data_IF_939854767375
#
_entry.id   IF_939854767375
#
_cell.length_a   1.000
_cell.length_b   1.000
_cell.length_c   1.000
_cell.angle_alpha   90.00
_cell.angle_beta   90.00
_cell.angle_gamma   90.00
#
_symmetry.space_group_name_H-M   'P 1'
#
loop_
_entity.id
_entity.type
_entity.pdbx_description
1 polymer ?
#
# COMPACT_ATOMS: atom_id res chain seq x y z
N UNK A 1 -29.81 48.98 -22.02
CA UNK A 1 -28.16 49.50 -21.85
C UNK A 1 -27.20 48.27 -20.90
N UNK A 2 -26.51 47.65 -21.27
CA UNK A 2 -25.48 47.28 -21.04
C UNK A 2 -24.10 46.68 -22.19
N UNK A 3 -23.56 47.39 -22.26
CA UNK A 3 -22.81 47.46 -23.17
C UNK A 3 -21.35 46.50 -23.41
N UNK A 4 -21.35 45.46 -23.99
CA UNK A 4 -19.91 44.63 -24.11
C UNK A 4 -19.00 44.59 -23.51
N UNK A 5 -18.43 44.32 -22.85
CA UNK A 5 -16.48 44.12 -22.43
C UNK A 5 -16.06 43.33 -22.76
N UNK A 6 -15.17 43.06 -24.03
CA UNK A 6 -14.54 42.03 -24.26
C UNK A 6 -13.72 42.59 -25.92
N UNK A 7 -13.04 43.29 -25.16
CA UNK A 7 -11.17 43.08 -26.14
C UNK A 7 -10.15 44.07 -25.35
N UNK A 8 -9.10 43.07 -24.77
CA UNK A 8 -7.97 43.48 -24.18
C UNK A 8 -6.58 42.17 -24.18
N UNK A 9 -7.25 41.33 -24.43
CA UNK A 9 -6.31 40.31 -24.67
C UNK A 9 -5.96 39.56 -26.01
N UNK A 10 -5.57 40.23 -27.37
CA UNK A 10 -5.22 39.19 -28.17
C UNK A 10 -3.59 39.95 -28.78
N UNK A 11 -3.29 40.77 -28.57
CA UNK A 11 -2.49 41.42 -28.92
C UNK A 11 -0.94 41.37 -28.87
N UNK A 12 -0.82 40.55 -27.46
CA UNK A 12 0.57 40.46 -27.00
C UNK A 12 1.38 39.21 -27.70
N UNK A 13 0.39 38.35 -27.51
CA UNK A 13 0.75 36.55 -27.63
C UNK A 13 1.28 36.60 -29.01
N UNK A 14 0.36 37.04 -30.14
CA UNK A 14 1.13 36.65 -32.03
C UNK A 14 2.34 37.48 -32.13
N UNK A 15 3.10 38.21 -31.35
CA UNK A 15 4.02 38.74 -31.44
C UNK A 15 5.48 38.32 -31.15
N UNK A 16 5.50 37.50 -30.55
CA UNK A 16 6.65 36.41 -29.97
C UNK A 16 6.81 34.93 -30.58
N UNK A 17 5.28 34.40 -31.51
CA UNK A 17 5.96 33.12 -32.11
C UNK A 17 6.59 33.76 -33.30
N UNK A 18 6.63 35.08 -33.86
CA UNK A 18 7.36 35.63 -35.21
C UNK A 18 8.82 35.65 -35.32
N UNK A 19 9.09 35.18 -34.23
CA UNK A 19 10.94 35.34 -33.82
C UNK A 19 11.41 33.90 -33.83
N UNK A 20 10.52 32.97 -33.87
CA UNK A 20 11.00 31.54 -34.26
C UNK A 20 11.32 31.02 -35.59
N UNK A 21 10.65 31.93 -36.62
CA UNK A 21 10.24 31.24 -37.78
C UNK A 21 11.17 31.97 -38.98
N UNK A 22 12.34 32.44 -38.78
CA UNK A 22 13.34 33.17 -39.69
C UNK A 22 14.77 32.95 -39.60
N UNK A 23 14.93 31.74 -39.64
CA UNK A 23 16.78 30.96 -39.37
C UNK A 23 16.04 29.52 -40.04
N UNK A 24 16.32 29.42 -41.20
CA UNK A 24 16.44 28.24 -41.76
C UNK A 24 17.66 27.38 -42.09
N UNK A 25 18.08 27.10 -40.98
CA UNK A 25 18.94 26.88 -40.36
C UNK A 25 18.49 25.18 -40.21
N UNK A 26 19.30 24.21 -41.29
CA UNK A 26 18.57 23.24 -42.03
C UNK A 26 19.43 21.62 -40.72
N UNK A 27 18.38 21.36 -40.25
CA UNK A 27 18.42 20.33 -39.24
C UNK A 27 20.00 19.50 -39.49
N UNK A 28 21.17 19.18 -38.76
CA UNK A 28 22.31 18.67 -39.17
C UNK A 28 22.01 17.07 -38.67
N UNK A 29 22.62 16.24 -39.90
CA UNK A 29 22.26 14.88 -39.12
C UNK A 29 23.23 14.53 -37.90
N UNK A 30 24.55 15.44 -37.44
CA UNK A 30 24.81 15.20 -36.22
C UNK A 30 24.30 15.61 -35.32
N UNK A 31 23.51 16.67 -35.50
CA UNK A 31 22.36 17.64 -34.14
C UNK A 31 21.45 15.80 -33.51
N UNK A 32 20.90 15.77 -34.28
CA UNK A 32 20.06 14.40 -34.37
C UNK A 32 20.75 13.29 -33.90
N UNK A 33 21.91 12.49 -34.31
CA UNK A 33 22.68 11.65 -33.90
C UNK A 33 23.34 11.73 -32.50
N UNK A 34 23.57 12.64 -32.27
CA UNK A 34 24.32 13.31 -30.44
C UNK A 34 23.05 13.59 -29.64
N UNK A 35 21.89 13.76 -30.10
CA UNK A 35 20.55 13.73 -29.20
C UNK A 35 20.47 12.54 -29.46
N UNK A 36 20.51 11.31 -29.67
CA UNK A 36 20.11 9.64 -29.58
C UNK A 36 20.76 9.03 -28.69
N UNK A 37 22.49 9.49 -28.64
CA UNK A 37 23.29 9.11 -27.96
C UNK A 37 23.36 9.59 -26.52
N UNK A 38 22.98 11.00 -25.99
CA UNK A 38 22.86 11.53 -25.22
C UNK A 38 21.76 10.82 -23.77
N UNK A 39 20.38 11.15 -24.89
CA UNK A 39 19.18 10.29 -24.67
C UNK A 39 19.26 8.90 -24.33
N UNK A 40 20.20 7.96 -25.01
CA UNK A 40 20.44 6.84 -25.21
C UNK A 40 21.25 6.38 -23.12
N UNK A 41 22.24 7.69 -22.86
CA UNK A 41 23.06 7.42 -21.62
C UNK A 41 22.53 7.32 -20.78
N UNK A 42 21.06 8.70 -20.91
CA UNK A 42 20.43 9.10 -19.62
C UNK A 42 19.25 7.62 -19.44
N UNK A 43 18.97 7.01 -20.59
CA UNK A 43 17.58 6.21 -20.50
C UNK A 43 18.46 4.75 -19.61
N UNK A 44 19.55 4.41 -20.02
CA UNK A 44 20.33 3.55 -19.29
C UNK A 44 20.33 3.53 -17.92
N UNK A 45 20.36 4.65 -17.13
CA UNK A 45 20.07 4.45 -16.01
C UNK A 45 18.77 4.83 -15.44
N UNK A 46 17.81 5.72 -16.21
CA UNK A 46 16.72 5.71 -15.73
C UNK A 46 15.77 4.78 -15.74
N UNK A 47 15.74 3.81 -16.37
CA UNK A 47 14.48 3.00 -16.61
C UNK A 47 14.73 1.65 -15.88
N UNK A 48 15.47 1.50 -15.35
CA UNK A 48 15.24 0.07 -14.43
C UNK A 48 15.19 0.74 -13.29
N UNK A 49 14.94 2.00 -12.55
CA UNK A 49 14.43 2.99 -11.35
C UNK A 49 13.01 2.99 -11.82
N UNK A 50 12.71 3.44 -13.43
CA UNK A 50 11.48 4.14 -13.49
C UNK A 50 10.49 2.88 -13.33
N UNK A 51 11.08 1.32 -14.08
CA UNK A 51 10.19 0.34 -13.66
C UNK A 51 10.01 -0.47 -12.26
N UNK A 52 11.03 -0.25 -11.47
CA UNK A 52 10.61 -0.54 -10.17
C UNK A 52 9.53 0.09 -9.43
N UNK A 53 9.51 1.89 -9.96
CA UNK A 53 8.50 2.65 -9.37
C UNK A 53 7.35 2.49 -9.84
N UNK A 54 7.27 1.91 -11.06
CA UNK A 54 5.68 1.42 -11.51
C UNK A 54 5.54 0.46 -10.66
N UNK A 55 6.06 -0.45 -10.59
CA UNK A 55 5.41 -1.77 -9.64
C UNK A 55 4.80 -1.38 -8.05
N UNK A 56 5.92 -0.32 -7.78
CA UNK A 56 5.11 -0.23 -6.30
C UNK A 56 4.23 0.90 -6.22
N UNK A 57 4.00 1.52 -7.16
CA UNK A 57 2.84 1.77 -7.49
C UNK A 57 1.36 1.09 -7.98
N UNK A 58 1.32 0.05 -8.57
CA UNK A 58 0.50 -0.91 -8.63
C UNK A 58 0.16 -1.54 -7.55
N UNK A 59 1.61 -2.07 -6.91
CA UNK A 59 1.32 -2.76 -5.66
C UNK A 59 0.26 -1.86 -4.69
N UNK A 60 0.90 -0.35 -4.22
CA UNK A 60 0.06 0.69 -3.87
C UNK A 60 -1.31 1.14 -3.98
N UNK A 61 -1.89 0.48 -5.30
CA UNK A 61 -3.02 0.70 -5.86
C UNK A 61 -3.84 -0.35 -5.50
N UNK A 62 -3.48 -1.82 -5.40
CA UNK A 62 -3.76 -2.87 -4.85
C UNK A 62 -4.13 -3.05 -2.84
N UNK A 63 -2.83 -2.53 -2.68
CA UNK A 63 -2.89 -1.99 -0.96
C UNK A 63 -3.93 -1.28 -0.79
N UNK A 64 -3.94 -0.08 -0.79
CA UNK A 64 -5.22 0.89 -1.09
C UNK A 64 -6.92 0.32 -1.16
N UNK A 65 -6.91 -0.40 -2.46
CA UNK A 65 -8.27 -1.04 -2.70
C UNK A 65 -8.63 -1.67 -1.58
N UNK A 66 -7.46 -3.04 -1.01
CA UNK A 66 -8.16 -3.91 0.36
C UNK A 66 -7.90 -2.53 1.59
N UNK A 67 -7.62 -2.11 1.69
CA UNK A 67 -7.81 -0.89 3.00
C UNK A 67 -9.17 -0.34 2.93
N UNK A 68 -9.12 0.37 1.77
CA UNK A 68 -10.84 0.73 1.61
C UNK A 68 -12.19 -0.31 2.24
N UNK A 69 -11.77 -1.46 1.52
CA UNK A 69 -12.87 -2.56 1.95
C UNK A 69 -12.83 -2.98 3.43
N UNK A 70 -11.52 -3.16 4.40
CA UNK A 70 -11.09 -3.45 5.24
C UNK A 70 -11.86 -2.79 6.08
N UNK A 71 -11.89 -1.15 6.02
CA UNK A 71 -12.54 -0.24 6.47
C UNK A 71 -14.14 -0.18 6.37
N UNK A 72 -14.67 -0.40 5.16
CA UNK A 72 -16.02 -0.68 5.01
C UNK A 72 -16.40 -2.17 5.99
N UNK A 73 -15.93 -3.05 5.82
CA UNK A 73 -16.12 -4.34 6.74
C UNK A 73 -15.82 -4.20 8.37
N UNK A 74 -15.27 -3.46 8.43
CA UNK A 74 -15.02 -2.94 9.81
C UNK A 74 -16.68 -2.20 10.42
N UNK A 75 -16.77 -1.64 9.48
CA UNK A 75 -18.08 -0.11 9.66
C UNK A 75 -19.65 -1.75 9.50
N UNK A 76 -19.37 -2.49 8.99
CA UNK A 76 -20.27 -3.35 8.44
C UNK A 76 -20.26 -4.71 10.47
N UNK A 77 -19.57 -4.55 10.78
CA UNK A 77 -18.96 -5.53 11.79
C UNK A 77 -19.42 -4.70 13.19
N UNK A 78 -19.07 -3.15 13.38
CA UNK A 78 -19.82 -2.10 13.94
C UNK A 78 -21.88 -2.29 13.76
N UNK A 79 -21.95 -2.61 12.78
CA UNK A 79 -23.69 -2.17 12.62
C UNK A 79 -24.14 -3.09 12.79
N UNK A 80 -23.41 -4.48 12.57
CA UNK A 80 -24.32 -6.27 12.60
C UNK A 80 -23.77 -6.90 14.00
N UNK A 81 -22.28 -6.91 14.24
CA UNK A 81 -21.95 -7.66 15.06
C UNK A 81 -20.75 -8.70 14.68
N UNK A 82 -21.66 -9.29 13.85
CA UNK A 82 -20.80 -10.35 12.52
C UNK A 82 -20.78 -10.31 11.03
N UNK A 83 -20.04 -10.92 10.17
CA UNK A 83 -20.10 -11.09 9.15
C UNK A 83 -21.03 -11.98 8.48
N UNK A 84 -21.68 -12.47 9.35
CA UNK A 84 -22.49 -14.06 8.64
C UNK A 84 -23.61 -13.23 7.64
N UNK A 85 -23.69 -14.26 6.59
CA UNK A 85 -24.49 -14.06 5.57
C UNK A 85 -26.28 -14.12 6.27
N UNK A 86 -26.78 -12.43 6.01
CA UNK A 86 -28.36 -12.41 6.66
C UNK A 86 -29.05 -13.57 6.53
N UNK A 87 -28.98 -13.82 5.56
CA UNK A 87 -30.04 -15.35 4.88
C UNK A 87 -29.60 -17.04 5.70
N UNK A 88 -28.55 -16.71 5.65
CA UNK A 88 -27.90 -18.35 5.63
C UNK A 88 -27.01 -18.84 7.10
N UNK A 89 -26.75 -17.61 8.09
CA UNK A 89 -26.12 -17.29 9.16
C UNK A 89 -24.51 -18.04 8.70
N UNK A 90 -24.29 -18.56 7.04
CA UNK A 90 -23.25 -19.00 7.01
C UNK A 90 -21.94 -18.01 6.65
N UNK A 91 -20.39 -18.59 7.17
CA UNK A 91 -19.43 -18.15 6.97
C UNK A 91 -18.51 -18.28 5.32
N UNK A 92 -18.06 -17.82 4.84
CA UNK A 92 -17.26 -17.97 3.37
C UNK A 92 -18.08 -17.11 2.21
N UNK A 93 -18.41 -18.26 1.44
CA UNK A 93 -18.40 -17.62 0.31
C UNK A 93 -20.04 -16.89 0.21
N UNK A 94 -19.90 -15.52 -0.05
CA UNK A 94 -21.32 -15.38 0.39
C UNK A 94 -21.43 -13.92 -0.89
N UNK A 95 -22.47 -13.81 -1.94
CA UNK A 95 -22.35 -12.95 -2.92
C UNK A 95 -23.13 -11.94 -2.16
N UNK A 96 -24.21 -12.36 -1.12
CA UNK A 96 -24.64 -11.31 0.11
C UNK A 96 -23.88 -9.83 0.61
N UNK A 97 -22.34 -10.50 1.03
CA UNK A 97 -21.47 -10.30 2.36
C UNK A 97 -20.71 -9.09 1.16
N UNK A 98 -20.53 -9.44 -0.15
CA UNK A 98 -20.21 -8.73 -1.05
C UNK A 98 -20.46 -7.29 -1.59
N UNK A 99 -22.24 -8.09 -1.59
CA UNK A 99 -22.96 -6.80 -2.31
C UNK A 99 -23.14 -5.91 -1.30
N UNK A 100 -23.48 -6.46 -0.04
CA UNK A 100 -23.25 -5.68 0.94
C UNK A 100 -22.46 -4.11 1.28
N UNK A 101 -20.78 -4.88 1.19
CA UNK A 101 -19.68 -4.00 0.86
C UNK A 101 -19.85 -3.18 0.23
N UNK A 102 -20.26 -3.27 -0.92
CA UNK A 102 -20.55 -2.84 -2.35
C UNK A 102 -21.02 -1.42 -2.54
N UNK A 103 -21.97 -1.73 -1.36
CA UNK A 103 -23.26 -0.50 -1.31
C UNK A 103 -22.02 0.58 -0.32
N UNK A 104 -21.05 0.39 0.68
CA UNK A 104 -20.40 0.28 1.43
C UNK A 104 -19.15 1.58 1.20
N UNK A 105 -18.31 0.91 -0.40
CA UNK A 105 -17.55 1.45 -0.87
C UNK A 105 -17.71 0.99 -2.68
N UNK A 106 -18.64 2.15 -3.02
CA UNK A 106 -18.83 1.66 -4.83
C UNK A 106 -18.09 2.25 -5.33
N UNK A 107 -16.40 2.61 -4.66
CA UNK A 107 -15.30 2.66 -6.10
C UNK A 107 -14.50 1.89 -5.85
N UNK A 108 -14.62 0.86 -5.46
CA UNK A 108 -14.20 -0.48 -6.13
C UNK A 108 -15.01 -1.72 -5.84
N UNK A 109 -14.83 -2.80 -6.60
CA UNK A 109 -15.53 -3.58 -7.26
C UNK A 109 -14.98 -5.32 -6.18
N UNK A 110 -16.19 -5.44 -5.38
CA UNK A 110 -16.19 -6.24 -3.98
C UNK A 110 -16.83 -7.37 -4.50
N UNK A 111 -16.30 -8.72 -5.05
CA UNK A 111 -16.41 -9.97 -5.23
C UNK A 111 -16.56 -10.69 -4.10
N UNK A 112 -17.46 -12.20 -4.52
CA UNK A 112 -17.41 -12.89 -3.61
C UNK A 112 -16.17 -14.28 -3.12
N UNK A 113 -16.05 -14.90 -2.56
CA UNK A 113 -14.74 -15.47 -2.32
C UNK A 113 -13.99 -16.48 -3.01
N UNK A 114 -15.38 -17.02 -4.18
CA UNK A 114 -15.18 -17.87 -5.35
C UNK A 114 -14.37 -17.24 -6.10
N UNK A 115 -14.53 -16.03 -6.30
CA UNK A 115 -14.47 -14.80 -7.42
C UNK A 115 -12.83 -14.81 -7.28
N UNK A 116 -11.80 -15.04 -8.28
CA UNK A 116 -10.68 -14.47 -8.53
C UNK A 116 -10.40 -12.65 -8.66
N UNK A 117 -10.02 -11.79 -7.67
CA UNK A 117 -9.45 -10.62 -7.89
C UNK A 117 -8.46 -10.17 -9.45
N UNK A 118 -9.15 -9.78 -10.51
CA UNK A 118 -8.53 -10.06 -11.61
C UNK A 118 -7.32 -8.61 -11.94
N UNK A 119 -7.45 -7.66 -11.02
CA UNK A 119 -6.83 -6.35 -10.84
C UNK A 119 -7.10 -5.71 -9.63
N UNK A 120 -6.41 -4.91 -9.61
CA UNK A 120 -6.19 -3.34 -7.90
C UNK A 120 -7.70 -3.79 -7.54
N UNK A 121 -8.40 -2.84 -8.58
CA UNK A 121 -9.72 -2.22 -8.13
C UNK A 121 -11.25 -3.23 -7.54
N UNK A 122 -10.30 -5.04 -8.10
CA UNK A 122 -11.83 -5.91 -7.81
C UNK A 122 -10.91 -6.86 -7.22
N UNK A 123 -11.28 -6.55 -5.78
CA UNK A 123 -11.48 -7.52 -3.79
C UNK A 123 -12.37 -8.48 -3.99
N UNK A 124 -11.45 -9.24 -3.78
CA UNK A 124 -11.97 -10.97 -3.22
C UNK A 124 -11.91 -10.91 -1.71
N UNK A 125 -13.74 -11.02 -1.33
CA UNK A 125 -13.35 -11.13 0.46
C UNK A 125 -14.43 -12.62 0.45
N UNK A 126 -13.65 -12.52 2.16
CA UNK A 126 -14.23 -13.61 2.94
C UNK A 126 -14.72 -13.50 4.00
N UNK A 127 -15.42 -13.74 4.50
CA UNK A 127 -16.13 -13.77 6.33
C UNK A 127 -15.53 -15.33 6.78
N UNK A 128 -15.05 -15.30 7.75
CA UNK A 128 -14.53 -16.82 8.38
C UNK A 128 -14.54 -16.84 9.69
N UNK A 129 -15.30 -18.19 10.01
CA UNK A 129 -15.22 -18.45 11.29
C UNK A 129 -13.97 -18.11 12.80
N UNK A 130 -14.32 -17.66 14.09
CA UNK A 130 -13.88 -17.84 14.64
C UNK A 130 -14.25 -18.28 16.19
N UNK A 131 -13.35 -18.73 16.95
CA UNK A 131 -13.33 -19.96 17.82
C UNK A 131 -13.34 -18.79 19.33
N UNK A 132 -13.55 -18.86 20.40
CA UNK A 132 -12.98 -18.17 21.80
C UNK A 132 -11.49 -19.53 22.44
N UNK A 133 -10.93 -18.48 23.24
CA UNK A 133 -9.98 -19.63 23.60
C UNK A 133 -10.31 -20.78 24.95
N UNK A 134 -11.15 -21.11 24.76
CA UNK A 134 -11.96 -22.62 25.26
C UNK A 134 -12.78 -23.21 24.26
N UNK A 135 -12.04 -23.00 22.76
CA UNK A 135 -12.91 -23.58 21.70
C UNK A 135 -14.35 -23.56 21.11
N UNK A 136 -14.98 -23.02 21.56
CA UNK A 136 -16.53 -22.26 21.16
C UNK A 136 -16.26 -21.58 19.92
N UNK A 137 -17.51 -21.89 19.22
CA UNK A 137 -17.45 -21.42 17.89
C UNK A 137 -18.51 -20.42 18.22
N UNK A 138 -17.24 -18.63 17.66
CA UNK A 138 -18.13 -17.27 17.79
C UNK A 138 -18.34 -16.64 16.73
N UNK A 139 -18.82 -17.25 15.58
CA UNK A 139 -19.66 -17.41 14.41
C UNK A 139 -18.44 -16.33 13.34
N UNK A 140 -18.74 -15.74 12.41
CA UNK A 140 -18.15 -15.14 11.24
C UNK A 140 -17.30 -13.94 11.60
N UNK A 141 -16.16 -13.83 12.71
CA UNK A 141 -15.79 -12.39 13.23
C UNK A 141 -14.36 -12.29 12.69
N UNK A 142 -14.18 -13.39 11.55
CA UNK A 142 -12.76 -12.86 10.96
C UNK A 142 -13.08 -12.73 9.52
N UNK A 143 -12.27 -12.13 9.13
CA UNK A 143 -12.22 -11.09 7.73
C UNK A 143 -11.12 -11.14 6.71
N UNK A 144 -11.40 -11.74 5.67
CA UNK A 144 -10.24 -11.26 4.17
C UNK A 144 -10.89 -10.91 3.19
N UNK A 145 -9.46 -10.01 3.20
CA UNK A 145 -9.65 -9.03 1.81
C UNK A 145 -8.81 -9.18 0.79
N UNK A 146 -8.51 -9.55 -0.64
CA UNK A 146 -7.50 -10.10 -1.86
C UNK A 146 -7.49 -9.25 -3.01
N UNK A 147 -6.68 -8.61 -3.16
CA UNK A 147 -6.42 -7.75 -4.81
C UNK A 147 -5.21 -8.24 -5.46
N UNK A 148 -5.31 -8.23 -6.70
CA UNK A 148 -4.46 -8.94 -7.19
C UNK A 148 -3.76 -7.06 -8.09
N UNK A 149 -2.34 -7.07 -8.21
CA UNK A 149 -1.90 -5.93 -8.62
C UNK A 149 -1.26 -6.35 -9.43
N UNK A 150 -1.33 -4.92 -10.46
CA UNK A 150 -0.49 -5.17 -12.24
C UNK A 150 0.96 -5.66 -12.40
N UNK A 151 1.71 -5.65 -11.08
CA UNK A 151 2.96 -5.71 -10.97
C UNK A 151 3.16 -7.50 -10.90
N UNK A 152 1.86 -8.19 -10.80
CA UNK A 152 2.05 -9.83 -10.95
C UNK A 152 1.41 -10.49 -9.18
N UNK A 153 1.90 -9.39 -8.35
CA UNK A 153 2.15 -9.97 -7.13
C UNK A 153 0.35 -9.69 -6.48
N UNK A 154 0.03 -10.62 -5.61
CA UNK A 154 -1.81 -11.06 -5.05
C UNK A 154 -0.60 -10.56 -3.72
N UNK A 155 -1.84 -9.28 -2.94
CA UNK A 155 -2.06 -8.56 -2.05
C UNK A 155 -3.06 -8.90 -1.08
N UNK A 156 -3.32 -9.35 0.16
CA UNK A 156 -3.89 -9.81 1.17
C UNK A 156 -3.70 -9.35 2.40
N UNK A 157 -5.34 -8.66 2.74
CA UNK A 157 -5.61 -7.88 3.98
C UNK A 157 -6.50 -9.06 4.94
N UNK A 158 -6.24 -8.72 6.20
CA UNK A 158 -7.21 -10.02 6.99
C UNK A 158 -7.19 -8.72 8.34
N UNK A 159 -8.38 -9.18 8.92
CA UNK A 159 -8.85 -8.28 9.94
C UNK A 159 -9.55 -9.65 10.91
N UNK A 160 -9.32 -9.32 12.45
CA UNK A 160 -10.30 -10.86 13.19
C UNK A 160 -10.33 -9.50 14.60
N UNK A 161 -11.68 -9.45 14.71
CA UNK A 161 -11.61 -9.05 16.08
C UNK A 161 -10.85 -9.87 17.61
N UNK A 162 -10.51 -8.46 18.85
CA UNK A 162 -9.82 -9.19 19.67
C UNK A 162 -10.14 -10.76 20.25
N UNK A 163 -9.28 -10.98 20.73
CA UNK A 163 -9.82 -12.42 21.80
C UNK A 163 -10.40 -13.42 20.73
N UNK A 164 -10.29 -13.13 19.19
CA UNK A 164 -10.86 -14.73 18.81
C UNK A 164 -10.07 -15.24 17.64
N UNK A 165 -9.81 -16.54 17.80
CA UNK A 165 -8.80 -17.41 17.15
C UNK A 165 -9.83 -18.31 15.65
N UNK A 166 -8.66 -18.55 14.68
CA UNK A 166 -8.86 -19.04 13.51
C UNK A 166 -9.57 -20.81 13.14
N UNK A 167 -9.05 -21.20 14.83
CA UNK A 167 -8.66 -22.58 15.22
C UNK A 167 -9.46 -23.10 16.20
N UNK A 168 -10.10 -24.22 16.60
CA UNK A 168 -10.40 -24.54 17.91
C UNK A 168 -8.99 -24.53 18.81
N UNK A 169 -9.14 -24.17 19.97
CA UNK A 169 -8.24 -23.98 20.75
C UNK A 169 -7.34 -23.17 20.92
N UNK A 170 -6.57 -22.64 21.57
CA UNK A 170 -6.11 -21.50 22.45
C UNK A 170 -4.99 -21.01 21.42
N UNK A 171 -4.49 -21.33 20.22
CA UNK A 171 -2.99 -20.99 19.38
C UNK A 171 -4.19 -20.09 18.63
N UNK A 172 -3.28 -18.90 18.19
CA UNK A 172 -3.74 -18.04 17.65
C UNK A 172 -2.99 -18.68 16.44
N UNK A 173 -4.00 -18.91 14.99
CA UNK A 173 -3.29 -19.03 14.46
C UNK A 173 -1.94 -18.49 13.27
N UNK A 174 -2.09 -17.56 13.58
CA UNK A 174 -0.93 -16.48 12.75
C UNK A 174 -0.19 -16.39 13.82
N UNK A 175 0.68 -16.46 13.41
CA UNK A 175 2.44 -15.62 13.83
C UNK A 175 2.72 -15.12 13.30
N UNK A 176 2.83 -13.73 13.41
CA UNK A 176 3.71 -12.58 12.89
C UNK A 176 4.67 -12.82 12.95
N UNK A 177 5.87 -13.07 11.98
CA UNK A 177 7.02 -13.02 12.45
C UNK A 177 7.66 -12.47 12.52
N UNK A 178 8.59 -12.24 13.62
CA UNK A 178 9.47 -11.10 14.07
C UNK A 178 9.84 -10.16 13.27
N UNK A 179 9.52 -9.03 13.19
CA UNK A 179 10.09 -7.88 12.74
C UNK A 179 12.14 -8.30 12.74
N UNK A 180 12.83 -8.34 11.47
CA UNK A 180 13.83 -8.19 11.59
C UNK A 180 14.19 -6.80 11.20
N UNK A 181 14.85 -5.91 12.34
CA UNK A 181 15.66 -5.28 12.22
C UNK A 181 16.79 -5.06 12.07
N UNK A 182 17.47 -5.28 10.35
CA UNK A 182 18.72 -5.59 9.62
C UNK A 182 19.61 -4.47 10.00
N UNK A 183 19.43 -3.45 11.66
CA UNK A 183 20.57 -2.92 11.93
C UNK A 183 20.83 -3.72 13.19
N UNK A 184 20.51 -4.56 13.65
CA UNK A 184 21.04 -5.29 14.90
C UNK A 184 21.14 -7.14 14.95
N UNK A 185 22.49 -7.69 14.63
CA UNK A 185 22.94 -8.71 15.06
C UNK A 185 22.37 -9.38 16.01
N UNK A 186 21.60 -8.59 17.11
CA UNK A 186 20.96 -9.72 18.80
C UNK A 186 19.28 -9.98 18.22
N UNK A 187 19.19 -11.10 17.60
CA UNK A 187 17.84 -11.83 17.50
C UNK A 187 17.29 -11.59 18.84
N UNK A 188 16.19 -10.83 18.76
CA UNK A 188 15.46 -10.75 20.21
C UNK A 188 14.07 -11.06 19.17
N UNK A 189 13.80 -12.16 18.40
CA UNK A 189 12.32 -12.76 18.65
C UNK A 189 11.23 -12.63 19.62
N UNK A 190 10.61 -11.57 19.42
CA UNK A 190 9.26 -11.18 20.36
C UNK A 190 8.68 -12.16 19.80
N UNK A 191 7.90 -13.28 20.84
CA UNK A 191 7.19 -14.38 20.94
C UNK A 191 6.12 -13.75 19.97
N UNK A 192 5.65 -14.79 19.15
CA UNK A 192 4.17 -14.62 18.53
C UNK A 192 2.96 -14.36 18.99
N UNK A 193 2.63 -13.14 19.47
CA UNK A 193 1.65 -12.58 19.89
C UNK A 193 0.39 -12.96 18.78
N UNK A 194 -0.74 -13.85 19.71
CA UNK A 194 -1.40 -13.35 18.63
C UNK A 194 -2.04 -11.99 17.88
N UNK A 195 -1.98 -12.16 16.73
CA UNK A 195 -2.40 -10.76 16.10
C UNK A 195 -3.69 -10.53 15.91
N UNK A 196 -4.52 -10.21 16.85
CA UNK A 196 -5.93 -9.52 16.78
C UNK A 196 -5.53 -8.13 16.29
N UNK A 197 -7.08 -8.16 15.08
CA UNK A 197 -6.70 -6.55 14.57
C UNK A 197 -6.01 -6.88 12.95
N UNK A 198 -5.62 -5.99 12.30
CA UNK A 198 -5.49 -6.27 11.05
C UNK A 198 -3.99 -6.92 11.07
N UNK A 199 -3.83 -7.68 9.61
CA UNK A 199 -2.51 -8.47 9.29
C UNK A 199 -2.42 -8.37 7.76
N UNK A 200 -1.33 -8.03 7.46
CA UNK A 200 -1.03 -8.01 5.66
C UNK A 200 -0.26 -9.19 5.50
N UNK A 201 -0.14 -9.60 3.77
CA UNK A 201 0.53 -10.61 3.60
C UNK A 201 0.72 -10.29 1.97
N UNK A 202 1.44 -11.23 1.21
CA UNK A 202 1.61 -10.80 0.07
C UNK A 202 1.69 -12.60 -0.84
N UNK A 203 1.54 -12.58 -1.52
CA UNK A 203 1.74 -13.75 -2.41
C UNK A 203 2.35 -13.55 -3.80
N UNK A 204 3.98 -13.73 -3.75
CA UNK A 204 4.61 -13.10 -5.27
C UNK A 204 4.88 -14.47 -6.42
N UNK A 205 4.87 -14.56 -7.52
CA UNK A 205 5.49 -15.38 -8.59
C UNK A 205 6.72 -15.52 -8.57
N UNK A 206 6.82 -16.58 -8.13
CA UNK A 206 8.04 -17.28 -8.37
C UNK A 206 8.39 -17.89 -10.13
N UNK A 207 9.39 -17.03 -10.25
CA UNK A 207 9.78 -17.17 -11.53
C UNK A 207 10.71 -18.25 -11.97
N UNK A 208 10.48 -18.87 -12.56
CA UNK A 208 11.55 -20.52 -12.21
C UNK A 208 13.57 -19.98 -13.16
N UNK A 209 14.21 -19.60 -12.29
CA UNK A 209 15.38 -19.23 -13.06
C UNK A 209 16.24 -19.85 -11.62
N UNK A 210 17.27 -20.66 -12.42
CA UNK A 210 18.30 -21.65 -11.30
C UNK A 210 17.56 -23.08 -10.93
N UNK A 211 16.24 -22.72 -10.04
CA UNK A 211 16.01 -24.02 -8.71
C UNK A 211 15.33 -24.32 -9.81
N UNK A 212 14.22 -24.09 -10.75
CA UNK A 212 13.22 -25.23 -11.06
C UNK A 212 11.84 -25.41 -10.18
N UNK A 213 11.56 -24.04 -9.62
CA UNK A 213 10.55 -23.75 -8.40
C UNK A 213 9.27 -23.34 -9.04
N UNK A 214 8.27 -23.99 -9.55
CA UNK A 214 7.63 -23.49 -10.44
C UNK A 214 5.65 -23.54 -9.28
N UNK A 215 6.13 -23.64 -7.88
CA UNK A 215 5.04 -23.67 -6.68
C UNK A 215 4.32 -22.59 -6.84
N UNK A 216 4.56 -21.33 -7.36
CA UNK A 216 3.68 -20.19 -7.22
C UNK A 216 3.95 -19.90 -8.65
N UNK A 217 3.85 -20.22 -9.97
CA UNK A 217 3.98 -19.50 -11.37
C UNK A 217 2.82 -17.94 -11.06
N UNK A 218 3.30 -17.27 -12.43
CA UNK A 218 2.59 -16.08 -12.20
C UNK A 218 1.03 -16.71 -12.96
N UNK A 219 0.48 -17.51 -13.48
CA UNK A 219 -0.70 -18.13 -14.03
C UNK A 219 -1.47 -18.90 -12.39
N UNK A 220 -0.82 -19.53 -11.91
CA UNK A 220 -1.41 -19.74 -10.29
C UNK A 220 -1.78 -19.14 -9.71
N UNK A 221 -0.92 -17.82 -9.51
CA UNK A 221 -1.03 -16.57 -8.52
C UNK A 221 -2.31 -15.90 -9.34
N UNK A 222 -2.36 -15.90 -10.53
CA UNK A 222 -3.84 -15.04 -11.01
C UNK A 222 -5.20 -15.91 -10.36
N UNK A 223 -4.83 -16.95 -10.76
CA UNK A 223 -6.42 -17.65 -9.97
C UNK A 223 -6.30 -18.19 -8.44
N UNK A 224 -5.48 -18.14 -8.55
CA UNK A 224 -5.29 -18.25 -6.48
C UNK A 224 -5.43 -16.89 -5.46
N UNK A 225 -5.49 -15.50 -6.81
CA UNK A 225 -5.67 -14.12 -5.73
C UNK A 225 -7.34 -14.16 -5.65
N UNK A 226 -7.64 -15.17 -4.56
CA UNK A 226 -9.28 -15.20 -3.87
C UNK A 226 -9.00 -15.35 -2.65
N UNK A 227 -9.67 -14.87 -2.05
CA UNK A 227 -10.08 -14.85 -0.16
C UNK A 227 -10.38 -15.80 -0.29
N UNK A 228 -10.96 -17.19 -0.57
CA UNK A 228 -11.28 -18.61 -0.48
C UNK A 228 -9.81 -19.28 -0.31
N UNK A 229 -9.22 -18.60 -0.76
CA UNK A 229 -7.89 -19.79 -0.87
C UNK A 229 -6.87 -19.40 -0.19
N UNK A 230 -7.08 -17.98 0.48
CA UNK A 230 -6.05 -17.75 2.05
C UNK A 230 -6.93 -18.74 3.24
N UNK A 231 -5.54 -19.27 4.18
CA UNK A 231 -5.56 -20.26 5.08
C UNK A 231 -6.52 -19.70 6.47
N UNK A 232 -7.67 -20.51 6.37
CA UNK A 232 -8.37 -20.26 7.80
C UNK A 232 -7.53 -20.25 8.92
N UNK A 233 -6.35 -20.45 9.11
CA UNK A 233 -5.51 -21.22 10.22
C UNK A 233 -5.12 -22.30 10.53
N UNK A 234 -5.07 -23.39 9.74
CA UNK A 234 -4.97 -25.00 9.39
C UNK A 234 -4.15 -24.88 8.17
N UNK A 235 -3.27 -25.16 7.66
CA UNK A 235 -2.64 -25.67 6.58
C UNK A 235 -3.31 -26.14 5.66
N UNK A 236 -4.48 -25.62 4.51
CA UNK A 236 -4.88 -26.14 3.36
C UNK A 236 -4.42 -26.57 2.39
N UNK A 237 -4.37 -27.87 2.07
CA UNK A 237 -3.51 -28.78 0.90
C UNK A 237 -3.62 -27.70 -0.76
N UNK A 238 -3.76 -26.31 -0.38
CA UNK A 238 -3.47 -25.38 -1.61
C UNK A 238 -2.27 -25.31 -1.86
N UNK A 239 -1.33 -24.84 -3.22
CA UNK A 239 0.18 -25.01 -3.33
C UNK A 239 0.42 -23.53 -3.35
N UNK A 240 -0.92 -22.68 -3.50
CA UNK A 240 -1.00 -20.68 -3.58
C UNK A 240 -1.62 -20.41 -2.61
N UNK A 241 -1.18 -19.94 -1.28
CA UNK A 241 -1.49 -19.78 0.24
C UNK A 241 -0.81 -19.21 0.30
N UNK A 242 -1.39 -17.83 1.35
CA UNK A 242 -0.08 -16.81 2.14
C UNK A 242 -0.25 -17.81 3.53
N UNK A 243 0.73 -18.72 4.16
CA UNK A 243 0.59 -19.24 5.38
C UNK A 243 0.39 -18.08 6.62
N UNK A 244 -0.39 -18.43 7.77
CA UNK A 244 -0.36 -17.87 8.76
C UNK A 244 1.07 -17.10 9.96
N UNK A 245 2.08 -17.50 9.39
CA UNK A 245 3.51 -17.33 9.39
C UNK A 245 3.92 -15.94 8.70
N UNK A 246 3.45 -15.79 7.25
CA UNK A 246 3.79 -14.64 6.88
C UNK A 246 3.36 -13.84 6.58
N UNK A 247 2.30 -13.34 7.59
CA UNK A 247 1.32 -11.64 7.47
C UNK A 247 2.13 -11.54 8.76
N UNK A 248 2.71 -10.02 8.26
CA UNK A 248 2.73 -8.59 8.91
C UNK A 248 1.96 -8.07 9.80
N UNK A 249 2.43 -6.78 10.66
CA UNK A 249 1.26 -6.04 11.31
C UNK A 249 1.17 -4.32 10.51
N UNK A 250 1.88 -4.44 9.49
CA UNK A 250 1.95 -3.97 7.88
C UNK A 250 2.05 -4.11 7.07
N UNK A 251 1.77 -3.09 6.06
CA UNK A 251 2.71 -3.59 4.42
C UNK A 251 3.93 -3.74 4.38
N UNK A 252 4.60 -4.90 4.06
CA UNK A 252 5.98 -5.16 4.07
C UNK A 252 6.19 -5.40 2.21
N UNK A 253 6.81 -4.85 1.99
CA UNK A 253 7.72 -5.34 0.48
C UNK A 253 8.47 -6.67 1.02
N UNK A 254 8.44 -7.72 0.94
CA UNK A 254 9.66 -8.51 1.01
C UNK A 254 10.64 -8.72 0.61
N UNK A 255 11.30 -7.34 -0.37
CA UNK A 255 12.16 -7.58 -1.05
C UNK A 255 12.84 -6.05 0.25
N UNK A 256 14.13 -6.28 0.99
CA UNK A 256 14.47 -5.63 1.55
C UNK A 256 14.68 -4.52 1.52
N UNK A 257 13.90 -3.59 2.05
CA UNK A 257 14.85 -1.96 0.76
C UNK A 257 16.09 -1.86 0.80
N UNK A 258 16.42 -1.06 -0.29
CA UNK A 258 17.97 -1.00 -0.71
C UNK A 258 18.24 0.00 0.26
N UNK A 259 19.69 -0.65 0.79
CA UNK A 259 20.27 0.09 2.01
C UNK A 259 20.73 1.06 1.83
N UNK A 260 19.34 1.96 2.02
CA UNK A 260 19.60 3.87 2.11
C UNK A 260 20.91 3.64 3.36
N UNK A 261 21.92 4.00 2.97
CA UNK A 261 23.32 4.46 4.00
C UNK A 261 22.49 5.34 4.84
N UNK A 262 22.04 5.19 6.06
CA UNK A 262 21.64 5.93 6.96
C UNK A 262 22.79 7.24 7.33
N UNK A 263 21.74 8.33 7.53
CA UNK A 263 22.73 9.71 7.67
C UNK A 263 23.83 9.15 9.31
N UNK A 264 25.18 8.32 8.79
CA UNK A 264 25.82 8.32 10.41
C UNK A 264 26.21 9.78 10.80
N UNK A 265 25.94 9.91 12.06
CA UNK A 265 26.58 10.79 13.19
C UNK A 265 27.99 10.75 13.03
N UNK A 266 28.56 12.15 12.62
CA UNK A 266 30.24 12.22 12.54
C UNK A 266 30.76 11.91 13.55
N UNK A 267 30.33 10.67 14.40
CA UNK A 267 30.65 10.66 15.72
C UNK A 267 30.66 8.88 16.25
N UNK A 268 30.74 8.30 15.36
CA UNK A 268 30.88 6.50 15.43
C UNK A 268 30.13 5.89 16.61
N UNK A 269 29.19 6.34 17.22
CA UNK A 269 28.73 5.65 18.42
C UNK A 269 27.28 5.98 18.42
N UNK A 270 26.57 5.22 18.22
CA UNK A 270 24.90 4.62 18.53
C UNK A 270 23.72 5.29 17.27
N UNK A 271 22.88 4.62 17.45
CA UNK A 271 21.84 4.86 16.38
C UNK A 271 21.34 6.34 17.34
N UNK A 272 21.03 7.73 16.24
CA UNK A 272 20.27 9.02 17.69
C UNK A 272 18.61 8.58 16.98
N UNK A 273 18.10 8.55 17.99
CA UNK A 273 16.19 8.68 17.79
C UNK A 273 15.68 10.42 17.66
N UNK A 274 15.28 10.67 16.51
CA UNK A 274 14.50 12.13 16.61
C UNK A 274 13.80 12.57 17.58
N UNK A 275 14.53 13.38 18.80
CA UNK A 275 13.85 13.74 19.66
C UNK A 275 14.24 13.46 21.31
N UNK A 276 15.36 12.55 21.28
CA UNK A 276 15.79 12.04 22.82
C UNK A 276 17.35 13.06 23.22
N UNK A 277 17.19 14.32 23.88
CA UNK A 277 18.10 14.81 24.77
C UNK A 277 18.96 14.38 25.58
N UNK A 278 20.18 13.03 25.69
CA UNK A 278 20.43 12.56 27.21
C UNK A 278 21.17 13.24 27.96
N UNK A 279 21.35 12.96 28.64
CA UNK A 279 21.41 13.52 30.34
C UNK A 279 22.76 14.74 30.11
N UNK A 280 23.13 16.01 29.86
CA UNK A 280 23.93 16.86 30.27
C UNK A 280 24.85 17.56 29.05
N UNK A 281 24.20 18.56 28.21
CA UNK A 281 24.67 19.46 27.91
C UNK A 281 23.43 20.19 27.26
N UNK A 282 24.07 21.40 28.14
CA UNK A 282 22.79 23.07 28.23
C UNK A 282 22.91 23.55 26.54
N UNK A 283 22.19 23.72 25.75
CA UNK A 283 22.14 24.44 24.83
C UNK A 283 22.06 25.73 24.76
N UNK A 284 22.79 26.63 23.83
CA UNK A 284 22.48 27.95 23.51
C UNK A 284 21.25 27.30 22.72
N UNK A 285 20.07 27.60 23.01
CA UNK A 285 19.10 27.75 21.81
C UNK A 285 19.41 28.47 20.65
N UNK A 286 19.43 27.67 19.42
CA UNK A 286 19.24 29.00 18.53
C UNK A 286 17.93 28.59 17.91
N UNK A 287 17.03 29.61 18.26
CA UNK A 287 15.79 29.85 17.94
C UNK A 287 15.43 30.17 16.36
N UNK A 288 15.39 29.61 15.30
CA UNK A 288 15.75 29.50 13.94
C UNK A 288 14.09 29.25 13.41
N UNK A 289 13.37 28.48 14.13
CA UNK A 289 11.96 28.17 13.53
C UNK A 289 11.00 29.02 14.18
N UNK A 290 11.22 30.39 14.94
CA UNK A 290 9.87 31.12 15.08
C UNK A 290 9.90 32.07 14.52
N UNK A 291 11.07 32.68 13.39
CA UNK A 291 11.21 33.42 12.07
C UNK A 291 10.26 32.79 10.84
N UNK A 292 10.28 32.02 10.87
CA UNK A 292 9.06 32.20 9.19
C UNK A 292 7.53 31.95 10.08
N UNK A 293 7.10 31.92 11.43
CA UNK A 293 5.97 31.75 11.53
C UNK A 293 5.70 33.51 11.54
N UNK A 294 6.23 34.27 12.02
CA UNK A 294 6.06 35.54 12.03
C UNK A 294 6.17 35.85 10.56
N UNK A 295 6.90 35.99 9.29
CA UNK A 295 6.78 36.14 8.64
C UNK A 295 5.47 35.79 7.38
N UNK A 296 5.36 34.34 7.98
CA UNK A 296 3.69 34.54 6.69
C UNK A 296 2.35 34.94 7.44
N UNK A 297 2.14 35.37 8.74
CA UNK A 297 1.16 35.98 9.44
C UNK A 297 1.26 37.35 8.79
N UNK A 298 2.23 38.08 8.57
CA UNK A 298 2.41 39.72 8.12
C UNK A 298 2.25 39.56 6.75
N UNK A 299 2.42 38.55 5.95
CA UNK A 299 1.73 38.77 4.18
C UNK A 299 0.40 39.07 4.02
N UNK A 300 -0.29 37.56 5.19
CA UNK A 300 -1.89 37.50 5.19
C UNK A 300 -2.86 38.67 5.69
N UNK A 301 -2.70 40.14 6.49
CA UNK A 301 -2.58 41.04 7.05
C UNK A 301 -2.16 42.22 6.24
N UNK A 302 -1.83 42.21 5.05
CA UNK A 302 -1.50 43.13 3.93
C UNK A 302 -2.68 43.31 3.17
N UNK A 303 -2.79 42.11 2.72
CA UNK A 303 -4.16 41.91 1.48
C UNK A 303 -5.09 41.75 1.92
N UNK A 304 -6.36 42.25 2.56
CA UNK A 304 -7.43 42.78 3.65
C UNK A 304 -7.25 44.32 3.55
N UNK A 305 -7.05 44.99 3.52
CA UNK A 305 -6.52 46.31 3.46
C UNK A 305 -6.33 47.30 2.01
N UNK A 306 -6.42 46.13 0.77
CA UNK A 306 -7.27 46.68 -0.29
C UNK A 306 -8.28 46.63 -1.01
N UNK A 307 -9.13 45.86 -0.24
CA UNK A 307 -10.23 46.17 -0.70
C UNK A 307 -11.36 46.46 0.41
N UNK A 308 -11.32 47.62 0.70
CA UNK A 308 -12.58 48.13 1.01
C UNK A 308 -12.37 49.88 0.87
#
# INVERSE_FOLDING_TARGET
MIKKCASGVSSAFGRRLRRFGRGDAGFTLTELVIAMVVLGVISSIAIPSFLGSRNNAYDKEAQTSIEVVLRASKLLYQSQGDFSDASSAQCGDSAILAADLQKLEPNVDVVASSVSSTNSRVVSVQAVQTWSSNAELLGCQGFYAVAFSSSGSCWVGRFISEGKFLASGSASPVVVNAQLNTANSAITTWSALAVNGNAFGVLKPQTSAADGDNTNSLAAIKTACKAKTQSTGSATTSSNYIAPSQFYSSWRDTVAAPIQPEPSCANGRGTCEVGNTGPGRRHRVLRSSRRWLIHFNRFRLRHELQVS
#
